data_IF_030077571389
#
_entry.id   IF_030077571389
#
_cell.length_a   1.000
_cell.length_b   1.000
_cell.length_c   1.000
_cell.angle_alpha   90.00
_cell.angle_beta   90.00
_cell.angle_gamma   90.00
#
_symmetry.space_group_name_H-M   'P 1'
#
loop_
_entity.id
_entity.type
_entity.pdbx_description
1 polymer ?
#
# COMPACT_ATOMS: atom_id res chain seq x y z
N UNK A 1 -1.23 -2.09 24.40
CA UNK A 1 -1.54 -1.82 23.05
C UNK A 1 -1.42 -0.37 23.03
N UNK A 2 -2.62 0.40 23.01
CA UNK A 2 -2.81 1.82 23.27
C UNK A 2 -1.29 2.65 22.93
N UNK A 3 -0.59 2.55 24.36
CA UNK A 3 0.58 3.33 25.10
C UNK A 3 1.60 2.88 23.80
N UNK A 4 1.71 1.53 23.29
CA UNK A 4 3.22 1.44 21.96
C UNK A 4 2.70 2.08 21.17
N UNK A 5 1.36 1.86 20.40
CA UNK A 5 0.74 2.46 18.87
C UNK A 5 0.94 3.84 19.23
N UNK A 6 0.72 4.67 20.07
CA UNK A 6 0.83 6.04 19.99
C UNK A 6 2.25 6.18 20.44
N UNK A 7 3.21 5.86 20.81
CA UNK A 7 4.56 5.91 20.70
C UNK A 7 5.36 5.97 19.45
N UNK A 8 4.91 4.90 18.99
CA UNK A 8 4.95 4.23 16.89
C UNK A 8 4.37 5.42 16.20
N UNK A 9 3.02 5.91 16.74
CA UNK A 9 2.91 7.37 15.89
C UNK A 9 3.57 8.44 16.04
N UNK A 10 4.47 8.54 16.96
CA UNK A 10 5.11 9.97 17.29
C UNK A 10 6.21 10.03 17.00
N UNK A 11 7.09 8.69 16.08
CA UNK A 11 8.27 8.36 15.83
C UNK A 11 8.20 9.22 14.08
N UNK A 12 6.69 8.79 13.99
CA UNK A 12 6.59 8.76 12.46
C UNK A 12 6.49 10.42 11.74
N UNK A 13 7.62 10.45 10.94
CA UNK A 13 7.81 11.94 10.03
C UNK A 13 6.39 12.38 9.44
N UNK A 14 5.60 13.16 10.22
CA UNK A 14 4.62 13.03 9.36
C UNK A 14 4.26 14.21 8.09
N UNK A 15 5.27 14.63 8.93
CA UNK A 15 5.71 16.14 7.19
C UNK A 15 6.21 15.37 6.09
N UNK A 16 6.97 14.69 6.15
CA UNK A 16 7.01 13.59 5.27
C UNK A 16 6.32 12.57 4.55
N UNK A 17 5.66 12.01 5.43
CA UNK A 17 5.05 10.89 4.84
C UNK A 17 3.22 12.20 4.09
N UNK A 18 2.89 12.89 4.32
CA UNK A 18 2.02 13.76 3.68
C UNK A 18 2.27 14.42 2.83
N UNK A 19 3.51 15.18 2.52
CA UNK A 19 4.29 15.69 1.34
C UNK A 19 4.09 14.21 0.24
N UNK A 20 4.75 12.95 0.71
CA UNK A 20 4.88 11.64 -0.25
C UNK A 20 3.14 11.62 -0.41
N UNK A 21 2.34 11.00 0.19
CA UNK A 21 1.25 11.30 0.04
C UNK A 21 0.43 11.92 -1.04
N UNK A 22 0.56 13.92 -0.61
CA UNK A 22 0.47 14.56 -2.10
C UNK A 22 1.04 14.28 -3.08
N UNK A 23 1.76 13.94 -3.27
CA UNK A 23 2.96 13.58 -4.35
C UNK A 23 2.28 12.67 -5.06
N UNK A 24 1.88 11.72 -4.36
CA UNK A 24 1.10 10.24 -4.98
C UNK A 24 0.02 11.02 -5.43
N UNK A 25 -0.83 11.86 -4.68
CA UNK A 25 -2.62 12.54 -5.32
C UNK A 25 -2.28 13.07 -6.66
N UNK A 26 -1.19 14.31 -6.41
CA UNK A 26 -0.97 15.31 -7.61
C UNK A 26 -0.56 14.65 -8.63
N UNK A 27 0.23 13.06 -9.08
CA UNK A 27 0.92 12.80 -9.78
C UNK A 27 -0.23 11.77 -10.58
N UNK A 28 -0.97 11.20 -9.49
CA UNK A 28 -2.16 9.95 -10.12
C UNK A 28 -3.11 10.59 -11.02
N UNK A 29 -3.74 11.69 -9.91
CA UNK A 29 -4.65 12.51 -10.55
C UNK A 29 -4.72 13.50 -12.02
N UNK A 30 -3.16 13.98 -11.46
CA UNK A 30 -3.14 15.40 -13.17
C UNK A 30 -2.52 13.96 -14.08
N UNK A 31 -2.15 12.78 -14.17
CA UNK A 31 -1.98 11.88 -15.08
C UNK A 31 -3.05 11.62 -15.47
N UNK A 32 -4.66 10.91 -14.57
CA UNK A 32 -5.53 10.17 -15.17
C UNK A 32 -6.52 11.56 -15.27
N UNK A 33 -6.26 12.70 -15.04
CA UNK A 33 -7.19 13.86 -15.37
C UNK A 33 -6.85 14.40 -17.30
N UNK A 34 -5.48 14.07 -17.26
CA UNK A 34 -4.85 14.56 -18.65
C UNK A 34 -5.29 13.30 -19.60
N UNK A 35 -5.11 11.95 -19.25
CA UNK A 35 -5.39 10.45 -20.24
C UNK A 35 -7.18 10.74 -20.00
N UNK A 36 -7.91 11.38 -19.83
CA UNK A 36 -9.15 12.28 -19.35
C UNK A 36 -9.56 12.52 -20.68
N UNK A 37 -9.08 13.49 -20.23
CA UNK A 37 -9.43 14.73 -21.17
C UNK A 37 -8.75 14.53 -22.57
N UNK A 38 -7.63 13.27 -23.17
CA UNK A 38 -7.04 12.93 -24.07
C UNK A 38 -8.23 11.88 -24.77
N UNK A 39 -8.83 12.02 -24.07
CA UNK A 39 -10.13 11.04 -24.78
C UNK A 39 -11.57 11.79 -24.61
N UNK A 40 -11.50 12.75 -24.77
CA UNK A 40 -12.75 13.70 -24.60
C UNK A 40 -13.15 14.03 -26.06
N UNK A 41 -12.25 13.86 -27.20
CA UNK A 41 -12.79 13.35 -28.43
C UNK A 41 -13.70 12.48 -29.10
N UNK A 42 -13.62 11.23 -28.27
CA UNK A 42 -13.66 10.44 -28.41
C UNK A 42 -14.69 9.86 -27.85
N UNK A 43 -15.06 9.97 -26.09
CA UNK A 43 -16.07 9.65 -25.09
C UNK A 43 -15.65 10.99 -24.20
N UNK A 44 -17.14 10.77 -23.60
CA UNK A 44 -17.76 12.03 -22.18
C UNK A 44 -16.48 11.93 -21.52
N UNK A 45 -15.97 12.69 -20.38
CA UNK A 45 -15.37 13.06 -19.26
C UNK A 45 -16.30 11.81 -18.20
N UNK A 46 -15.71 10.54 -17.65
CA UNK A 46 -16.49 9.84 -17.17
C UNK A 46 -15.99 9.29 -15.58
N UNK A 47 -16.75 9.54 -14.68
CA UNK A 47 -15.94 9.08 -13.28
C UNK A 47 -15.52 7.69 -13.06
N UNK A 48 -15.96 6.79 -13.54
CA UNK A 48 -15.54 5.36 -13.96
C UNK A 48 -13.68 5.61 -14.80
N UNK A 49 -13.81 6.54 -15.73
CA UNK A 49 -12.67 6.54 -16.74
C UNK A 49 -11.52 7.19 -15.68
N UNK A 50 -12.08 8.26 -15.01
CA UNK A 50 -10.84 8.82 -14.12
C UNK A 50 -10.36 8.09 -12.97
N UNK A 51 -11.20 6.88 -12.47
CA UNK A 51 -11.26 6.42 -11.47
C UNK A 51 -10.01 5.30 -11.80
N UNK A 52 -10.36 4.36 -12.69
CA UNK A 52 -9.26 3.42 -13.55
C UNK A 52 -8.02 4.23 -13.94
N UNK A 53 -8.02 5.13 -14.61
CA UNK A 53 -6.81 5.61 -14.50
C UNK A 53 -5.79 6.25 -13.74
N UNK A 54 -6.61 6.31 -12.95
CA UNK A 54 -5.79 6.80 -10.84
C UNK A 54 -5.42 5.62 -10.46
N UNK A 55 -6.10 4.74 -10.83
CA UNK A 55 -5.76 3.87 -10.13
C UNK A 55 -4.53 2.88 -10.73
N UNK A 56 -4.63 2.71 -12.01
CA UNK A 56 -3.73 2.62 -12.61
C UNK A 56 -2.10 3.20 -12.57
N UNK A 57 -1.65 4.25 -11.76
CA UNK A 57 -0.74 4.88 -11.06
C UNK A 57 -0.62 4.71 -9.75
N UNK A 58 -1.93 4.77 -8.97
CA UNK A 58 -1.83 4.32 -7.44
C UNK A 58 -1.83 2.99 -7.04
N UNK A 59 -2.75 2.24 -7.41
CA UNK A 59 -2.46 0.65 -7.27
C UNK A 59 -1.98 0.00 -7.53
N UNK A 60 -0.93 0.36 -8.90
CA UNK A 60 0.14 -0.10 -9.32
C UNK A 60 1.60 -0.24 -8.68
N UNK A 61 1.80 1.57 -9.16
CA UNK A 61 2.75 2.18 -8.50
C UNK A 61 2.84 2.08 -6.90
N UNK A 62 2.01 3.25 -6.89
CA UNK A 62 2.31 4.14 -5.55
C UNK A 62 1.99 3.70 -4.50
N UNK A 63 0.97 2.87 -3.76
CA UNK A 63 0.65 2.15 -3.05
C UNK A 63 1.03 1.20 -2.30
N UNK A 64 1.99 0.17 -3.22
CA UNK A 64 3.00 -1.00 -3.45
C UNK A 64 4.23 -0.53 -2.81
N UNK A 65 4.38 0.78 -3.24
CA UNK A 65 5.83 1.63 -3.13
C UNK A 65 5.30 2.22 -1.20
N UNK A 66 4.48 2.65 -1.02
CA UNK A 66 3.85 3.29 0.24
C UNK A 66 4.14 2.06 1.51
N UNK A 67 3.61 1.21 1.18
CA UNK A 67 3.97 -0.34 2.02
C UNK A 67 5.29 -0.62 2.55
N UNK A 68 6.34 -0.60 1.36
CA UNK A 68 7.59 -0.51 2.13
C UNK A 68 8.26 1.03 2.19
N UNK A 69 7.64 1.92 1.81
CA UNK A 69 8.62 3.35 2.26
C UNK A 69 7.89 3.25 3.75
N UNK A 70 7.22 3.30 4.14
CA UNK A 70 6.46 3.48 5.97
C UNK A 70 6.85 2.19 6.77
N UNK A 71 7.16 0.99 6.17
CA UNK A 71 7.45 0.24 7.04
C UNK A 71 9.18 0.53 7.10
N UNK A 72 9.99 1.09 6.05
CA UNK A 72 11.10 1.19 6.38
C UNK A 72 11.40 2.49 7.08
N UNK A 73 10.38 3.27 7.20
CA UNK A 73 10.29 4.75 8.09
C UNK A 73 10.28 4.15 9.37
N UNK A 74 9.06 3.58 9.52
CA UNK A 74 8.55 3.18 11.47
C UNK A 74 9.90 2.19 11.54
N UNK A 75 10.83 1.24 11.14
CA UNK A 75 12.28 1.05 11.85
C UNK A 75 13.18 2.14 11.37
N UNK A 76 13.37 3.38 11.00
CA UNK A 76 14.62 4.20 10.57
C UNK A 76 15.16 4.77 12.01
N UNK A 77 14.64 5.12 12.92
CA UNK A 77 15.04 5.34 14.25
C UNK A 77 15.69 3.69 15.31
N UNK A 78 14.99 2.98 14.61
CA UNK A 78 15.89 1.35 15.25
C UNK A 78 17.13 1.08 14.76
N UNK A 79 16.90 1.43 13.45
CA UNK A 79 18.61 1.13 12.62
C UNK A 79 19.53 2.32 12.65
N UNK A 80 19.21 3.71 13.39
CA UNK A 80 19.72 4.51 13.56
C UNK A 80 20.73 3.91 14.95
N UNK A 81 21.69 3.91 14.74
CA UNK A 81 22.57 3.88 16.11
C UNK A 81 22.09 2.89 16.99
N UNK A 82 22.00 1.40 16.60
CA UNK A 82 21.44 0.37 17.27
C UNK A 82 20.33 0.35 18.19
N UNK A 83 19.49 1.48 18.19
CA UNK A 83 18.26 1.22 18.78
C UNK A 83 17.39 0.18 19.32
N UNK A 84 17.42 -0.45 18.17
CA UNK A 84 16.96 -1.85 18.41
C UNK A 84 17.37 -2.38 20.00
N UNK A 85 18.40 -2.58 20.48
CA UNK A 85 18.55 -2.92 21.91
C UNK A 85 17.98 -2.30 22.98
N UNK A 86 18.35 -0.66 22.61
CA UNK A 86 17.07 0.38 23.52
C UNK A 86 15.85 -0.26 23.60
N UNK A 87 14.77 -0.70 22.29
CA UNK A 87 13.49 -0.89 22.28
C UNK A 87 13.17 -2.39 23.00
N UNK A 88 14.12 -2.90 22.97
CA UNK A 88 13.79 -4.51 23.37
C UNK A 88 14.07 -4.18 24.86
N UNK A 89 14.69 -3.32 25.45
CA UNK A 89 15.17 -3.47 26.74
C UNK A 89 13.92 -2.78 27.39
N UNK A 90 12.62 -2.26 26.98
CA UNK A 90 11.67 -2.01 27.47
C UNK A 90 10.93 -2.89 28.42
N UNK A 91 9.63 -2.92 29.06
CA UNK A 91 8.93 -4.22 29.94
C UNK A 91 7.94 -4.88 28.88
N UNK A 92 8.11 -5.06 27.61
CA UNK A 92 6.99 -4.68 26.48
C UNK A 92 7.53 -6.19 25.71
N UNK A 93 7.04 -7.09 25.34
CA UNK A 93 6.98 -8.29 24.97
C UNK A 93 7.20 -7.90 23.37
N UNK A 94 8.30 -8.92 22.34
CA UNK A 94 8.72 -8.59 21.60
C UNK A 94 7.40 -8.41 20.82
N UNK A 95 6.40 -9.49 20.59
CA UNK A 95 5.37 -9.71 19.74
C UNK A 95 4.31 -8.40 19.94
N UNK A 96 4.63 -7.77 20.80
CA UNK A 96 3.54 -6.28 21.19
C UNK A 96 4.06 -5.27 20.13
N UNK A 97 5.53 -5.11 20.25
CA UNK A 97 6.21 -4.20 19.35
C UNK A 97 6.00 -4.75 18.15
N UNK A 98 6.26 -5.67 17.85
CA UNK A 98 6.15 -5.82 15.94
C UNK A 98 4.97 -5.50 15.54
N UNK A 99 3.86 -5.96 16.41
CA UNK A 99 2.37 -6.01 16.36
C UNK A 99 1.71 -4.20 16.14
N UNK A 100 2.39 -3.87 17.48
CA UNK A 100 2.14 -1.95 17.15
C UNK A 100 2.91 -1.52 16.10
N UNK A 101 4.01 -1.87 15.46
CA UNK A 101 4.41 -1.18 13.77
C UNK A 101 3.55 -1.45 12.75
N UNK A 102 3.29 -3.27 12.59
CA UNK A 102 2.34 -3.74 11.89
C UNK A 102 0.91 -2.15 11.82
N UNK A 103 0.31 -2.08 13.03
CA UNK A 103 -0.82 -1.82 13.02
C UNK A 103 -0.69 -0.18 12.72
N UNK A 104 0.42 0.43 13.05
CA UNK A 104 0.70 1.80 12.58
C UNK A 104 1.27 2.17 10.81
N UNK A 105 1.28 0.97 10.11
CA UNK A 105 1.49 0.79 9.18
C UNK A 105 0.48 0.71 8.36
N UNK A 106 -0.64 0.04 8.58
CA UNK A 106 -1.76 -0.26 8.03
C UNK A 106 -2.41 0.88 8.22
N UNK A 107 -2.70 1.53 9.80
CA UNK A 107 -3.37 3.05 9.66
C UNK A 107 -2.69 4.37 8.59
N UNK A 108 -1.29 4.14 8.73
CA UNK A 108 -0.93 5.24 7.73
C UNK A 108 -0.89 4.95 6.39
N UNK A 109 -1.66 3.68 5.80
CA UNK A 109 -2.06 2.67 4.51
C UNK A 109 -3.68 3.40 4.43
N UNK A 110 -3.98 3.35 5.61
CA UNK A 110 -5.74 3.79 5.26
C UNK A 110 -5.72 5.13 5.29
N UNK A 111 -4.77 6.01 5.77
CA UNK A 111 -4.59 7.47 5.16
C UNK A 111 -4.34 7.69 3.71
N UNK A 112 -3.83 6.81 3.09
CA UNK A 112 -3.44 6.76 1.92
C UNK A 112 -4.62 6.90 1.17
N UNK A 113 -5.15 5.85 1.00
CA UNK A 113 -6.55 5.14 0.77
C UNK A 113 -7.53 6.41 0.86
N UNK A 114 -7.52 7.48 1.96
CA UNK A 114 -8.56 8.13 2.56
C UNK A 114 -8.20 9.45 1.83
N UNK A 115 -6.61 9.79 1.49
CA UNK A 115 -6.55 10.74 0.45
C UNK A 115 -6.62 10.47 -0.94
N UNK A 116 -6.44 9.43 -1.52
CA UNK A 116 -6.70 8.99 -2.91
C UNK A 116 -8.17 9.44 -3.00
N UNK A 117 -8.58 8.94 -2.26
CA UNK A 117 -10.37 9.30 -2.31
C UNK A 117 -10.94 10.60 -2.31
N UNK A 118 -9.84 11.05 -1.56
CA UNK A 118 -10.24 13.39 -1.59
C UNK A 118 -9.82 12.89 -3.12
N UNK A 119 -8.80 12.93 -3.43
CA UNK A 119 -8.23 13.11 -4.40
C UNK A 119 -8.90 12.94 -6.21
N UNK A 120 -9.81 11.97 -5.82
CA UNK A 120 -10.95 10.96 -6.66
C UNK A 120 -11.73 12.50 -6.46
N UNK A 121 -12.20 12.46 -5.51
CA UNK A 121 -13.60 13.86 -5.49
C UNK A 121 -13.38 15.13 -6.36
N UNK A 122 -12.30 16.00 -5.78
CA UNK A 122 -11.33 16.86 -6.15
C UNK A 122 -11.39 17.25 -7.85
N UNK A 123 -10.24 16.51 -7.84
CA UNK A 123 -10.30 16.13 -9.44
C UNK A 123 -10.95 16.17 -10.46
N UNK A 124 -11.95 14.75 -9.72
CA UNK A 124 -13.85 15.05 -10.76
C UNK A 124 -14.62 16.42 -10.66
N UNK A 125 -14.47 16.58 -9.65
CA UNK A 125 -15.30 18.19 -9.84
C UNK A 125 -14.42 19.14 -10.27
N UNK A 126 -12.78 19.36 -10.51
CA UNK A 126 -11.95 20.36 -11.11
C UNK A 126 -12.28 20.07 -12.93
N UNK A 127 -12.51 18.58 -13.50
CA UNK A 127 -12.73 18.73 -14.88
C UNK A 127 -13.83 18.54 -15.52
N UNK A 128 -14.75 19.07 -14.51
CA UNK A 128 -16.64 19.04 -14.63
C UNK A 128 -17.14 17.05 -15.15
N UNK A 129 -16.30 16.19 -14.06
CA UNK A 129 -16.60 14.77 -15.08
C UNK A 129 -18.38 15.00 -14.85
N UNK A 130 -18.65 14.16 -15.87
CA UNK A 130 -20.50 13.91 -16.22
C UNK A 130 -20.85 12.71 -15.79
N UNK A 131 -22.16 12.73 -15.21
CA UNK A 131 -23.11 11.34 -14.39
C UNK A 131 -22.37 10.93 -13.26
N UNK A 132 -23.16 9.98 -13.15
CA UNK A 132 -23.43 9.67 -11.18
C UNK A 132 -21.47 8.74 -10.93
N UNK A 133 -21.36 8.77 -9.52
CA UNK A 133 -20.31 9.16 -8.93
C UNK A 133 -20.56 6.69 -9.00
N UNK A 134 -19.57 5.77 -9.60
CA UNK A 134 -19.68 4.35 -9.17
C UNK A 134 -18.85 4.38 -7.81
N UNK A 135 -19.89 4.79 -6.78
CA UNK A 135 -19.91 4.52 -5.32
C UNK A 135 -19.35 3.05 -5.28
N UNK A 136 -20.14 1.81 -5.66
CA UNK A 136 -19.68 0.62 -5.36
C UNK A 136 -18.23 0.03 -5.77
N UNK A 137 -18.05 0.68 -6.89
CA UNK A 137 -16.62 0.39 -7.30
C UNK A 137 -15.70 1.24 -6.73
N UNK A 138 -15.82 2.44 -6.31
CA UNK A 138 -14.96 3.36 -6.36
C UNK A 138 -14.97 2.59 -4.51
N UNK A 139 -15.57 2.60 -3.41
CA UNK A 139 -15.68 1.71 -2.31
C UNK A 139 -15.07 0.44 -1.97
N UNK A 140 -15.57 -0.47 -2.94
CA UNK A 140 -14.94 -2.00 -3.03
C UNK A 140 -13.65 -1.52 -2.99
N UNK A 141 -13.05 -1.10 -4.32
CA UNK A 141 -11.99 -0.93 -4.69
C UNK A 141 -10.77 -0.12 -3.28
N UNK A 142 -11.13 1.05 -3.16
CA UNK A 142 -10.69 1.41 -1.61
C UNK A 142 -10.19 0.60 -0.53
N UNK A 143 -11.68 0.17 -0.19
CA UNK A 143 -11.50 -0.60 1.33
C UNK A 143 -10.86 -1.99 0.35
N UNK A 144 -11.19 -2.67 -0.80
CA UNK A 144 -10.35 -4.02 -1.00
C UNK A 144 -8.68 -3.58 -1.10
N UNK A 145 -8.17 -2.46 -1.98
CA UNK A 145 -6.84 -2.26 -1.87
C UNK A 145 -6.03 -2.04 -0.54
N UNK A 146 -6.84 -1.76 0.54
CA UNK A 146 -6.30 -1.71 1.96
C UNK A 146 -6.15 -2.99 2.29
N UNK A 147 -7.25 -3.94 1.99
CA UNK A 147 -7.05 -5.40 3.27
C UNK A 147 -6.13 -6.19 1.75
N UNK A 148 -6.29 -5.91 0.55
CA UNK A 148 -5.47 -6.78 -0.60
C UNK A 148 -3.90 -5.86 -0.11
N UNK A 149 -3.46 -4.87 0.53
CA UNK A 149 -2.45 -4.32 1.30
C UNK A 149 -1.69 -5.13 2.50
N UNK A 150 -2.70 -5.58 3.15
CA UNK A 150 -2.32 -6.39 4.42
C UNK A 150 -1.00 -7.51 4.37
N UNK A 151 -0.82 -7.90 3.64
CA UNK A 151 0.54 -9.33 3.41
C UNK A 151 1.54 -8.55 3.02
N UNK A 152 1.10 -7.62 2.09
CA UNK A 152 2.09 -6.87 1.71
C UNK A 152 2.95 -6.33 2.71
N UNK A 153 2.04 -4.98 3.40
CA UNK A 153 2.56 -4.44 4.93
C UNK A 153 3.22 -5.33 5.76
N UNK A 154 2.98 -6.64 6.13
CA UNK A 154 3.63 -7.28 7.39
C UNK A 154 4.48 -7.93 6.47
N UNK A 155 4.70 -8.54 5.47
CA UNK A 155 6.22 -9.02 4.59
C UNK A 155 7.44 -7.78 4.89
N UNK A 156 6.74 -6.42 4.20
CA UNK A 156 7.70 -5.36 3.97
C UNK A 156 8.30 -4.91 5.85
N UNK A 157 7.64 -4.94 6.56
CA UNK A 157 7.90 -4.96 7.95
C UNK A 157 8.90 -6.10 8.25
N UNK A 158 8.74 -7.20 8.25
CA UNK A 158 9.10 -8.31 8.40
C UNK A 158 10.70 -8.38 7.99
N UNK A 159 10.99 -7.54 6.54
CA UNK A 159 12.09 -7.65 5.75
C UNK A 159 12.55 -6.00 6.78
N UNK A 160 11.86 -5.08 6.89
CA UNK A 160 12.76 -3.87 7.25
C UNK A 160 13.15 -4.64 8.49
N UNK A 161 12.43 -5.38 9.71
CA UNK A 161 13.35 -5.52 10.89
C UNK A 161 14.05 -6.65 10.50
N UNK A 162 14.44 -7.08 9.41
CA UNK A 162 15.36 -8.26 9.24
C UNK A 162 16.92 -7.29 8.58
N UNK A 163 16.61 -6.72 7.89
CA UNK A 163 17.35 -5.73 6.67
C UNK A 163 18.64 -5.06 8.40
N UNK A 164 19.83 -4.98 7.71
CA UNK A 164 20.95 -4.00 8.43
C UNK A 164 20.71 -2.54 7.98
N UNK A 165 20.37 -2.15 7.64
CA UNK A 165 20.07 -0.48 7.24
C UNK A 165 18.55 -0.60 6.60
N UNK A 166 18.22 0.79 7.03
CA UNK A 166 17.30 1.49 6.20
C UNK A 166 17.10 1.43 4.82
N UNK A 167 18.65 1.59 4.36
CA UNK A 167 18.44 2.08 2.63
C UNK A 167 18.05 0.78 2.01
N UNK A 168 18.87 -0.55 2.57
CA UNK A 168 18.41 -1.60 1.83
C UNK A 168 17.23 -2.34 1.87
N UNK A 169 16.17 -1.88 2.92
CA UNK A 169 14.98 -1.96 3.40
C UNK A 169 14.24 -1.41 2.11
N UNK A 170 14.12 -0.03 1.81
CA UNK A 170 13.83 0.97 0.72
C UNK A 170 14.22 0.13 -0.62
N UNK A 171 15.35 0.66 -0.48
CA UNK A 171 15.78 -0.17 -2.06
C UNK A 171 15.24 -1.38 -2.65
N UNK A 172 15.18 -2.58 -1.93
CA UNK A 172 14.65 -3.74 -2.22
C UNK A 172 12.70 -3.49 -2.70
N UNK A 173 12.41 -2.48 -1.73
CA UNK A 173 10.59 -2.27 -2.38
C UNK A 173 10.51 -1.31 -3.24
N UNK A 174 11.36 -0.46 -3.84
CA UNK A 174 11.59 0.09 -4.86
C UNK A 174 11.96 -0.47 -6.28
N UNK A 175 12.70 -1.31 -6.33
CA UNK A 175 13.36 -2.70 -6.77
C UNK A 175 12.08 -3.71 -7.32
N UNK A 176 11.55 -3.81 -6.27
CA UNK A 176 9.88 -4.85 -6.72
C UNK A 176 8.70 -4.08 -7.28
N UNK A 177 8.74 -2.64 -7.48
CA UNK A 177 7.63 -2.09 -7.54
C UNK A 177 7.93 -2.00 -8.90
N UNK A 178 8.93 -2.28 -9.87
CA UNK A 178 9.11 -2.63 -11.44
C UNK A 178 9.00 -3.97 -11.77
N UNK A 179 9.16 -4.64 -11.44
CA UNK A 179 8.32 -6.04 -11.80
C UNK A 179 6.74 -6.03 -11.44
N UNK A 180 6.45 -5.29 -10.85
CA UNK A 180 5.07 -5.64 -9.95
C UNK A 180 4.06 -5.23 -11.52
N UNK A 181 4.87 -3.88 -12.39
CA UNK A 181 4.13 -3.24 -13.19
C UNK A 181 3.55 -4.86 -14.19
N UNK A 182 4.34 -5.34 -14.47
CA UNK A 182 4.89 -6.66 -15.53
C UNK A 182 3.44 -7.10 -15.07
N UNK A 183 3.81 -7.89 -13.96
CA UNK A 183 2.87 -8.86 -12.82
C UNK A 183 1.58 -8.63 -12.84
N UNK A 184 1.28 -7.22 -12.66
CA UNK A 184 -0.10 -6.63 -12.94
C UNK A 184 -0.95 -6.87 -13.71
N UNK A 185 -0.35 -7.46 -15.22
CA UNK A 185 -0.77 -7.42 -16.60
C UNK A 185 -1.19 -9.36 -16.48
N UNK A 186 -0.84 -9.62 -15.46
CA UNK A 186 -1.16 -11.17 -15.82
C UNK A 186 -2.57 -11.67 -14.86
N UNK A 187 -3.57 -12.56 -14.97
CA UNK A 187 -4.62 -13.05 -14.28
C UNK A 187 -4.40 -12.69 -12.66
N UNK A 188 -5.18 -12.38 -12.20
CA UNK A 188 -5.71 -12.54 -10.59
C UNK A 188 -4.58 -13.71 -9.84
N UNK A 189 -5.08 -14.51 -10.10
CA UNK A 189 -4.62 -16.38 -10.14
C UNK A 189 -3.41 -16.37 -10.23
N UNK A 190 -2.93 -15.66 -10.65
CA UNK A 190 -1.10 -15.76 -11.22
C UNK A 190 -0.21 -14.97 -10.14
N UNK A 191 -1.11 -13.89 -10.46
CA UNK A 191 -0.18 -12.50 -10.35
C UNK A 191 -0.17 -12.17 -9.10
N UNK A 192 -1.09 -12.63 -8.30
CA UNK A 192 -1.37 -11.98 -6.83
C UNK A 192 -0.53 -12.89 -5.59
N UNK A 193 0.37 -14.07 -6.25
CA UNK A 193 1.35 -14.32 -5.52
C UNK A 193 2.75 -14.07 -5.98
N UNK A 194 2.90 -12.87 -6.65
CA UNK A 194 3.56 -11.57 -6.07
C UNK A 194 3.24 -10.35 -5.29
N UNK A 195 3.78 -10.23 -4.06
CA UNK A 195 2.82 -9.80 -2.80
C UNK A 195 2.69 -7.97 -3.16
N UNK A 196 3.29 -7.61 -4.50
CA UNK A 196 3.04 -6.19 -4.54
C UNK A 196 1.95 -5.77 -5.58
N UNK A 197 1.83 -7.18 -5.88
CA UNK A 197 0.73 -6.51 -6.92
C UNK A 197 -1.16 -6.95 -6.31
N UNK A 198 -1.64 -7.78 -5.69
CA UNK A 198 -2.95 -8.09 -4.91
C UNK A 198 -3.11 -5.82 -4.73
N UNK A 199 -2.84 -5.41 -4.38
CA UNK A 199 -3.57 -3.98 -4.04
C UNK A 199 -4.03 -3.71 -5.24
N UNK A 200 -3.28 -3.64 -6.69
CA UNK A 200 -3.81 -3.12 -7.63
C UNK A 200 -4.99 -4.09 -8.36
N UNK A 201 -5.00 -5.24 -8.14
CA UNK A 201 -6.06 -6.32 -8.27
C UNK A 201 -7.36 -6.06 -7.84
N UNK A 202 -7.41 -6.10 -6.40
CA UNK A 202 -8.34 -4.95 -5.61
C UNK A 202 -8.75 -4.18 -6.41
N UNK A 203 -8.14 -3.08 -6.62
CA UNK A 203 -8.86 -1.67 -6.50
C UNK A 203 -9.03 -1.32 -8.70
N UNK A 204 -9.24 -2.29 -8.85
CA UNK A 204 -9.19 -2.26 -10.49
C UNK A 204 -10.16 -2.46 -11.03
N UNK A 205 -10.73 -1.56 -11.59
CA UNK A 205 -12.85 -2.25 -11.94
C UNK A 205 -12.86 -3.22 -12.95
N UNK A 206 -13.74 -4.18 -12.29
CA UNK A 206 -13.92 -5.41 -12.90
C UNK A 206 -14.73 -5.25 -14.29
N UNK A 207 -14.96 -6.25 -15.46
CA UNK A 207 -16.06 -5.81 -16.37
C UNK A 207 -15.44 -4.97 -17.66
N UNK A 208 -14.54 -4.69 -17.63
CA UNK A 208 -13.67 -3.35 -18.86
C UNK A 208 -13.09 -5.00 -19.23
N UNK A 209 -12.48 -4.75 -20.56
CA UNK A 209 -11.79 -5.59 -21.47
C UNK A 209 -10.02 -5.29 -21.19
N UNK A 210 -9.78 -4.11 -21.07
CA UNK A 210 -8.76 -3.71 -20.20
C UNK A 210 -8.21 -4.07 -18.63
N UNK A 211 -9.67 -4.78 -17.62
CA UNK A 211 -9.10 -5.21 -16.74
C UNK A 211 -8.31 -6.57 -16.42
N UNK A 212 -7.52 -7.27 -15.86
CA UNK A 212 -7.41 -7.89 -15.16
C UNK A 212 -7.94 -9.01 -14.65
N UNK A 213 -8.29 -9.86 -15.46
CA UNK A 213 -9.62 -10.78 -14.59
C UNK A 213 -9.52 -11.11 -13.24
N UNK A 214 -10.31 -11.05 -12.39
CA UNK A 214 -10.16 -10.63 -10.78
C UNK A 214 -11.01 -12.27 -10.49
N UNK A 215 -10.64 -13.13 -10.02
CA UNK A 215 -10.93 -14.47 -9.48
C UNK A 215 -11.56 -14.46 -7.94
N UNK A 216 -12.75 -13.79 -7.21
CA UNK A 216 -12.83 -13.88 -5.70
C UNK A 216 -11.96 -14.55 -4.96
N UNK A 217 -12.75 -16.05 -5.42
CA UNK A 217 -11.79 -17.06 -4.59
C UNK A 217 -10.90 -17.01 -4.36
N UNK A 218 -10.38 -17.58 -5.11
CA UNK A 218 -8.67 -17.47 -5.30
C UNK A 218 -8.05 -16.41 -4.74
N UNK A 219 -8.35 -15.30 -5.50
CA UNK A 219 -7.74 -14.32 -4.76
C UNK A 219 -7.63 -13.69 -3.20
N UNK A 220 -8.53 -14.16 -2.32
CA UNK A 220 -9.41 -14.24 -1.49
C UNK A 220 -7.90 -15.18 -0.45
N UNK A 221 -8.12 -16.47 -1.03
CA UNK A 221 -7.27 -17.92 -0.48
C UNK A 221 -6.12 -17.76 -0.43
N UNK A 222 -5.15 -16.22 -1.70
CA UNK A 222 -3.99 -16.10 -1.93
C UNK A 222 -3.54 -14.86 -0.47
N UNK A 223 -4.50 -13.89 -0.86
CA UNK A 223 -4.73 -12.73 0.47
C UNK A 223 -4.10 -13.37 1.64
N UNK A 224 -4.50 -14.42 2.31
CA UNK A 224 -4.63 -15.23 3.58
C UNK A 224 -3.56 -15.61 3.75
N UNK A 225 -3.66 -16.84 2.70
CA UNK A 225 -2.33 -18.02 2.91
C UNK A 225 -1.13 -16.73 2.87
N UNK A 226 -0.85 -15.55 2.27
CA UNK A 226 0.82 -15.04 2.02
C UNK A 226 0.18 -14.11 3.11
N UNK A 227 -0.36 -13.62 3.89
CA UNK A 227 -0.57 -12.91 4.99
C UNK A 227 -0.44 -13.75 6.17
N UNK A 228 -0.97 -15.22 6.32
CA UNK A 228 -0.58 -16.12 7.29
C UNK A 228 0.87 -16.47 7.03
N UNK A 229 1.38 -16.78 6.42
CA UNK A 229 2.97 -16.72 6.06
C UNK A 229 4.06 -15.59 6.42
N UNK A 230 3.52 -14.88 5.83
CA UNK A 230 4.28 -13.44 6.09
C UNK A 230 4.21 -13.09 8.00
N UNK A 231 2.99 -13.04 8.18
CA UNK A 231 2.91 -13.04 9.78
C UNK A 231 3.92 -14.02 10.81
N UNK A 232 3.69 -15.12 10.35
CA UNK A 232 4.39 -15.86 11.11
C UNK A 232 5.66 -16.30 10.88
N UNK A 233 6.47 -15.57 9.54
CA UNK A 233 7.60 -15.79 9.10
C UNK A 233 8.33 -14.40 9.97
N UNK A 234 7.75 -13.13 9.79
CA UNK A 234 7.75 -12.00 10.51
C UNK A 234 8.26 -12.04 11.81
N UNK A 235 6.90 -12.82 12.29
CA UNK A 235 6.93 -12.57 14.02
C UNK A 235 8.00 -13.62 14.23
N UNK A 236 8.05 -15.10 13.95
CA UNK A 236 9.28 -15.64 14.28
C UNK A 236 10.57 -15.33 13.88
N UNK A 237 10.76 -14.46 13.15
CA UNK A 237 12.07 -14.08 13.06
C UNK A 237 12.49 -12.93 14.01
N UNK A 238 10.89 -12.03 14.31
CA UNK A 238 11.75 -10.69 15.43
C UNK A 238 12.21 -11.23 16.55
N UNK A 239 11.17 -12.38 17.15
CA UNK A 239 11.24 -12.85 18.29
C UNK A 239 12.30 -13.86 18.45
N UNK A 240 12.68 -14.65 17.52
CA UNK A 240 14.19 -15.27 17.80
C UNK A 240 15.90 -14.34 17.56
N UNK A 241 15.15 -13.47 16.85
CA UNK A 241 16.69 -13.14 16.33
C UNK A 241 17.27 -12.40 17.56
N UNK A 242 18.43 -12.54 17.55
CA UNK A 242 19.79 -12.27 18.58
C UNK A 242 19.78 -11.23 17.99
N UNK A 243 20.16 -9.94 19.08
CA UNK A 243 20.05 -8.83 18.73
C UNK A 243 21.48 -7.96 19.76
N UNK A 244 22.28 -8.56 19.53
CA UNK A 244 23.91 -8.95 19.92
C UNK A 244 24.49 -7.63 19.04
#
# INVERSE_FOLDING_TARGET
MGKLFVSECKKVRWLLVFLLIFMDIAASFVLAAGNVKSLTNYFAPNWNTLYFQAVSFHGMFFLPLFAGIFAAFLCFYEHKNGAWKQLLTLPFPRWKIYLSKFLVLIFLLAIVQIMFLAGYLITGNLIHVEGLIPWKTVLTGIVGGWFACLPLAMLQLGLSTRFKSFGTALLFSISMVIPNIVITGFNSYIGAWFPFAPPYYAMFPQGLNLSPRLEPIPFILILTVTFIIYFITGFRSFVRKDWM
#
